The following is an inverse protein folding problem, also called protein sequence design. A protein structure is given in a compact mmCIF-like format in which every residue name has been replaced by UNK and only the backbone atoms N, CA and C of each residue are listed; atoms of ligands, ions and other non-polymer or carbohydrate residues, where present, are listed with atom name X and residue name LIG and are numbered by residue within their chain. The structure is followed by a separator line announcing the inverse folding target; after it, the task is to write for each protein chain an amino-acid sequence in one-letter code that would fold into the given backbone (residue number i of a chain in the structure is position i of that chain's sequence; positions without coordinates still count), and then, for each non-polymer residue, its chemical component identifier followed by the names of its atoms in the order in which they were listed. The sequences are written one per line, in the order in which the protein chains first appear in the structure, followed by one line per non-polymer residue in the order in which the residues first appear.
data_IF_196950369630
#
_entry.id   IF_196950369630
#
_cell.length_a   1.000
_cell.length_b   1.000
_cell.length_c   1.000
_cell.angle_alpha   90.00
_cell.angle_beta   90.00
_cell.angle_gamma   90.00
#
_symmetry.space_group_name_H-M   'P 1'
#
loop_
_entity.id
_entity.type
_entity.pdbx_description
1 polymer ?
#
# COMPACT_ATOMS: atom_id res chain seq x y z
N UNK A 1 -34.44 -26.57 -24.96
CA UNK A 1 -33.07 -26.31 -25.02
C UNK A 1 -33.10 -25.39 -23.67
N UNK A 2 -33.48 -25.29 -22.89
CA UNK A 2 -33.71 -24.63 -21.75
C UNK A 2 -32.83 -24.54 -20.54
N UNK A 3 -32.97 -26.32 -20.25
CA UNK A 3 -31.83 -27.18 -18.91
C UNK A 3 -30.82 -26.84 -19.30
N UNK A 4 -30.06 -26.64 -20.57
CA UNK A 4 -28.26 -26.77 -20.28
C UNK A 4 -27.32 -25.45 -20.41
N UNK A 5 -28.71 -24.45 -20.31
CA UNK A 5 -28.36 -22.79 -20.57
C UNK A 5 -27.89 -22.64 -18.68
N UNK A 6 -29.05 -22.98 -18.35
CA UNK A 6 -29.36 -22.87 -16.57
C UNK A 6 -28.43 -23.71 -15.38
N UNK A 7 -27.96 -25.01 -16.57
CA UNK A 7 -27.02 -25.41 -15.95
C UNK A 7 -25.51 -25.43 -16.01
N UNK A 8 -24.96 -24.22 -16.88
CA UNK A 8 -23.54 -23.84 -17.25
C UNK A 8 -23.87 -22.63 -16.58
N UNK A 9 -24.91 -21.97 -16.15
CA UNK A 9 -24.62 -20.69 -14.67
C UNK A 9 -24.39 -21.47 -13.60
N UNK A 10 -25.37 -22.63 -13.30
CA UNK A 10 -24.76 -23.02 -11.84
C UNK A 10 -23.41 -23.33 -11.76
N UNK A 11 -22.96 -24.30 -12.72
CA UNK A 11 -21.10 -24.08 -12.41
C UNK A 11 -20.93 -23.27 -12.52
N UNK A 12 -20.77 -22.14 -13.54
CA UNK A 12 -20.08 -20.97 -13.28
C UNK A 12 -19.93 -20.08 -12.25
N UNK A 13 -21.40 -19.92 -11.81
CA UNK A 13 -21.68 -19.33 -10.31
C UNK A 13 -20.99 -20.10 -9.23
N UNK A 14 -21.15 -21.53 -9.28
CA UNK A 14 -19.98 -22.32 -8.66
C UNK A 14 -18.73 -22.14 -8.24
N UNK A 15 -18.07 -22.37 -9.42
CA UNK A 15 -16.82 -22.26 -9.53
C UNK A 15 -16.24 -20.57 -9.14
N UNK A 16 -17.15 -19.39 -9.11
CA UNK A 16 -16.36 -18.25 -9.11
C UNK A 16 -16.64 -18.07 -8.29
N UNK A 17 -17.64 -18.60 -7.20
CA UNK A 17 -17.50 -18.74 -5.80
C UNK A 17 -16.57 -19.47 -5.46
N UNK A 18 -15.96 -20.48 -5.26
CA UNK A 18 -15.13 -21.64 -4.88
C UNK A 18 -13.73 -20.47 -5.17
N UNK A 19 -13.53 -19.73 -6.04
CA UNK A 19 -12.29 -19.37 -7.19
C UNK A 19 -12.08 -17.76 -5.37
N UNK A 20 -13.13 -17.26 -5.68
CA UNK A 20 -13.39 -16.10 -4.72
C UNK A 20 -12.80 -16.54 -3.53
N UNK A 21 -12.89 -17.24 -3.01
CA UNK A 21 -13.01 -18.00 -1.68
C UNK A 21 -11.47 -18.56 -1.05
N UNK A 22 -10.92 -18.96 -2.36
CA UNK A 22 -9.72 -19.53 -2.22
C UNK A 22 -8.80 -18.41 -2.37
N UNK A 23 -9.03 -17.63 -3.17
CA UNK A 23 -8.16 -16.06 -3.39
C UNK A 23 -7.92 -15.29 -1.95
N UNK A 24 -9.34 -15.39 -1.60
CA UNK A 24 -9.42 -14.60 -0.31
C UNK A 24 -8.64 -15.47 0.93
N UNK A 25 -8.24 -16.70 0.77
CA UNK A 25 -7.11 -17.41 1.56
C UNK A 25 -7.98 -17.99 2.73
N UNK A 26 -8.96 -19.14 2.39
CA UNK A 26 -10.14 -19.56 2.69
C UNK A 26 -9.43 -21.19 2.75
N UNK A 27 -10.09 -22.03 3.39
CA UNK A 27 -10.22 -23.47 3.59
C UNK A 27 -10.83 -24.37 3.62
N UNK A 28 -11.17 -24.66 2.43
CA UNK A 28 -12.49 -25.21 1.60
C UNK A 28 -12.46 -26.78 2.18
N UNK A 29 -13.58 -27.41 3.02
CA UNK A 29 -14.12 -28.59 2.49
C UNK A 29 -15.11 -29.28 1.72
N UNK A 30 -14.69 -29.89 0.79
CA UNK A 30 -15.52 -30.86 0.00
C UNK A 30 -16.99 -30.81 0.48
N UNK A 31 -17.01 -31.34 2.12
CA UNK A 31 -18.47 -31.64 2.33
C UNK A 31 -19.28 -30.22 2.71
N UNK A 32 -18.61 -29.16 3.62
CA UNK A 32 -19.03 -27.80 3.49
C UNK A 32 -19.68 -27.75 2.29
N UNK A 33 -19.19 -27.58 1.23
CA UNK A 33 -19.49 -26.93 -0.18
C UNK A 33 -20.50 -27.74 -1.13
N UNK A 34 -20.69 -28.63 -0.63
CA UNK A 34 -21.53 -29.74 -1.04
C UNK A 34 -22.88 -29.59 -0.59
N UNK A 35 -23.29 -29.22 0.54
CA UNK A 35 -23.97 -28.53 1.41
C UNK A 35 -24.88 -27.42 1.05
N UNK A 36 -23.59 -26.33 0.51
CA UNK A 36 -23.80 -25.13 0.72
C UNK A 36 -24.38 -24.77 -1.19
N UNK A 37 -23.65 -25.59 -1.93
CA UNK A 37 -24.00 -25.47 -3.69
C UNK A 37 -24.90 -26.54 -3.81
N UNK A 38 -25.86 -27.42 -2.99
CA UNK A 38 -26.24 -28.50 -3.07
C UNK A 38 -26.00 -29.54 -4.41
N UNK A 39 -24.60 -30.25 -4.55
CA UNK A 39 -24.22 -30.83 -5.33
C UNK A 39 -22.95 -31.69 -4.35
N UNK A 40 -23.32 -32.92 -5.36
CA UNK A 40 -22.40 -34.40 -4.38
C UNK A 40 -20.49 -34.05 -4.41
N UNK A 41 -20.10 -34.04 -3.41
CA UNK A 41 -18.54 -34.02 -3.19
C UNK A 41 -17.94 -34.17 -4.72
N UNK A 42 -19.02 -35.75 -5.18
CA UNK A 42 -18.15 -36.18 -6.80
C UNK A 42 -18.00 -35.31 -7.67
N UNK A 43 -18.84 -34.20 -8.01
CA UNK A 43 -18.94 -33.32 -8.77
C UNK A 43 -18.14 -32.35 -8.49
N UNK A 44 -17.75 -32.03 -6.90
CA UNK A 44 -16.85 -30.93 -6.54
C UNK A 44 -15.41 -31.52 -6.50
N UNK A 45 -15.19 -32.58 -6.60
CA UNK A 45 -13.90 -33.38 -6.62
C UNK A 45 -13.69 -33.56 -8.79
N UNK A 46 -15.00 -33.33 -9.14
CA UNK A 46 -14.27 -33.22 -10.61
C UNK A 46 -14.06 -31.59 -10.52
N UNK A 47 -14.87 -30.82 -10.17
CA UNK A 47 -14.54 -29.48 -10.45
C UNK A 47 -13.10 -28.70 -9.74
N UNK A 48 -12.64 -29.52 -8.84
CA UNK A 48 -11.39 -29.02 -8.19
C UNK A 48 -10.35 -30.16 -9.01
N UNK A 49 -10.51 -30.99 -9.47
CA UNK A 49 -9.21 -31.75 -10.13
C UNK A 49 -9.14 -31.59 -12.09
N UNK A 50 -10.23 -30.94 -12.43
CA UNK A 50 -10.16 -30.95 -13.54
C UNK A 50 -10.61 -29.62 -14.07
N UNK A 51 -10.80 -28.72 -13.18
CA UNK A 51 -11.65 -27.91 -13.88
C UNK A 51 -11.11 -26.31 -13.51
N UNK A 52 -10.53 -26.77 -12.01
CA UNK A 52 -9.29 -26.00 -11.32
C UNK A 52 -8.13 -26.23 -10.94
N UNK A 53 -7.80 -27.03 -12.33
CA UNK A 53 -6.26 -27.88 -11.88
C UNK A 53 -5.31 -26.74 -12.34
N UNK A 54 -5.71 -25.78 -12.79
CA UNK A 54 -4.71 -24.14 -12.79
C UNK A 54 -3.92 -23.03 -12.52
N UNK A 55 -5.28 -24.27 -11.06
CA UNK A 55 -4.92 -22.93 -9.37
C UNK A 55 -4.48 -24.19 -8.89
N UNK A 56 -3.01 -23.39 -8.42
CA UNK A 56 -1.95 -24.12 -7.73
C UNK A 56 -2.96 -24.45 -5.86
N UNK A 57 -3.50 -25.44 -6.17
CA UNK A 57 -4.44 -26.03 -4.82
C UNK A 57 -3.73 -26.72 -3.77
N UNK A 58 -2.94 -26.85 -2.68
CA UNK A 58 -2.97 -27.77 -2.06
C UNK A 58 -4.65 -28.13 -1.04
N UNK A 59 -4.31 -29.52 -0.70
CA UNK A 59 -4.87 -30.39 -0.15
C UNK A 59 -4.59 -30.88 1.40
N UNK A 60 -4.72 -30.12 2.37
CA UNK A 60 -4.27 -30.74 4.02
C UNK A 60 -5.75 -30.60 4.95
N UNK A 61 -5.38 -31.78 5.50
CA UNK A 61 -6.28 -32.29 6.55
C UNK A 61 -8.05 -31.86 6.42
N UNK A 62 -7.80 -32.48 4.87
CA UNK A 62 -9.30 -32.54 4.14
C UNK A 62 -9.93 -31.46 3.71
N UNK A 63 -9.29 -30.78 3.75
CA UNK A 63 -9.37 -29.11 3.32
C UNK A 63 -8.63 -28.76 2.01
N UNK A 64 -9.15 -28.05 0.53
CA UNK A 64 -8.35 -27.08 -0.31
C UNK A 64 -7.82 -25.78 0.21
N UNK A 65 -7.21 -25.35 -0.47
CA UNK A 65 -6.08 -23.91 -0.23
C UNK A 65 -5.72 -23.78 -1.42
N UNK A 66 -5.24 -22.55 -1.38
CA UNK A 66 -4.79 -22.33 -2.43
C UNK A 66 -3.17 -22.10 -1.97
N UNK A 67 -2.39 -22.99 -2.45
CA UNK A 67 -1.17 -22.80 -2.13
C UNK A 67 -0.55 -21.49 -1.92
N UNK A 68 0.03 -21.28 -0.99
CA UNK A 68 1.13 -20.03 -0.64
C UNK A 68 2.00 -20.16 -0.90
N UNK A 69 2.46 -20.38 -3.00
CA UNK A 69 2.92 -19.62 -3.42
C UNK A 69 3.43 -18.48 -3.58
N UNK A 70 4.20 -17.54 -2.96
CA UNK A 70 4.82 -15.85 -3.19
C UNK A 70 4.40 -15.79 -4.51
N UNK A 71 3.48 -15.00 -5.19
CA UNK A 71 2.70 -15.09 -6.16
C UNK A 71 3.94 -13.90 -7.36
N UNK A 72 3.91 -15.24 -8.64
CA UNK A 72 5.13 -14.22 -9.28
C UNK A 72 4.76 -13.04 -9.27
N UNK A 73 3.38 -12.05 -9.64
CA UNK A 73 3.35 -10.72 -9.44
C UNK A 73 3.63 -9.83 -8.37
N UNK A 74 3.84 -10.46 -7.08
CA UNK A 74 4.46 -9.72 -5.72
C UNK A 74 5.41 -8.93 -5.83
N UNK A 75 6.43 -10.42 -6.26
CA UNK A 75 7.57 -9.43 -6.45
C UNK A 75 8.12 -8.19 -6.90
N UNK A 76 7.70 -8.06 -8.45
CA UNK A 76 8.14 -6.29 -8.83
C UNK A 76 7.20 -5.28 -7.74
N UNK A 77 5.84 -5.42 -7.48
CA UNK A 77 5.02 -4.85 -6.49
C UNK A 77 6.24 -4.67 -5.46
N UNK A 78 6.24 -5.62 -4.56
CA UNK A 78 7.38 -5.54 -3.41
C UNK A 78 8.91 -4.50 -3.51
N UNK A 79 9.84 -5.25 -4.76
CA UNK A 79 10.90 -4.52 -5.29
C UNK A 79 10.26 -2.80 -5.31
N UNK A 80 9.35 -2.15 -6.08
CA UNK A 80 8.80 -1.25 -6.62
C UNK A 80 8.47 -0.45 -4.86
N UNK A 81 7.69 -1.35 -3.99
CA UNK A 81 7.68 -0.54 -2.03
C UNK A 81 9.41 -0.41 -1.82
N UNK A 82 10.04 -1.45 -1.83
CA UNK A 82 11.33 -1.12 -1.06
C UNK A 82 12.50 -0.15 -1.70
N UNK A 83 12.02 0.13 -3.37
CA UNK A 83 13.31 0.90 -3.71
C UNK A 83 12.11 2.67 -3.49
N UNK A 84 10.77 2.83 -3.55
CA UNK A 84 10.27 4.27 -3.38
C UNK A 84 10.27 4.32 -1.86
N UNK A 85 9.81 3.72 -0.95
CA UNK A 85 9.96 3.26 0.38
C UNK A 85 11.55 3.97 0.76
N UNK A 86 12.60 4.05 0.37
CA UNK A 86 13.91 4.09 0.79
C UNK A 86 14.18 2.76 1.25
N UNK A 87 13.58 1.79 1.53
CA UNK A 87 14.23 0.53 2.51
C UNK A 87 15.21 -0.22 1.68
N UNK A 88 15.56 0.13 0.23
CA UNK A 88 16.57 -0.34 -0.09
C UNK A 88 18.26 -0.36 -0.18
N UNK A 89 18.08 1.05 0.95
CA UNK A 89 19.54 1.77 1.80
C UNK A 89 19.72 0.91 2.87
N UNK A 90 18.56 -0.01 3.45
CA UNK A 90 18.88 -0.60 5.13
C UNK A 90 19.23 -1.77 4.51
N UNK A 91 18.49 -2.61 3.71
CA UNK A 91 18.34 -3.73 3.31
C UNK A 91 19.41 -4.34 2.42
N UNK A 92 19.86 -5.72 2.53
CA UNK A 92 21.09 -5.53 1.40
C UNK A 92 19.95 -6.73 0.40
N UNK A 93 18.78 -6.37 -0.20
CA UNK A 93 17.81 -6.84 -0.66
C UNK A 93 17.89 -7.07 -2.33
N UNK A 94 19.40 -7.84 -2.63
CA UNK A 94 19.78 -8.11 -4.15
C UNK A 94 19.35 -9.27 -4.28
N UNK A 95 19.38 -10.16 -3.42
CA UNK A 95 19.32 -11.64 -3.24
C UNK A 95 17.98 -11.95 -3.35
N UNK A 96 16.91 -12.60 -3.91
CA UNK A 96 15.46 -13.10 -4.52
C UNK A 96 15.23 -13.99 -3.06
N UNK A 97 16.32 -14.93 -2.91
CA UNK A 97 16.13 -15.64 -1.73
C UNK A 97 16.17 -15.19 -0.32
N UNK A 98 16.71 -14.07 -0.16
CA UNK A 98 16.41 -13.09 1.34
C UNK A 98 15.02 -12.81 1.02
N UNK A 99 14.64 -11.88 -0.08
CA UNK A 99 13.28 -11.28 0.23
C UNK A 99 12.78 -12.59 0.11
N UNK A 100 12.32 -13.98 -0.01
CA UNK A 100 11.65 -14.81 0.40
C UNK A 100 11.77 -15.45 1.83
N UNK A 101 12.58 -15.30 2.21
CA UNK A 101 12.87 -15.83 3.72
C UNK A 101 12.47 -14.33 4.63
N UNK A 102 12.08 -13.12 4.12
CA UNK A 102 12.17 -12.09 4.83
C UNK A 102 10.07 -11.39 4.56
N UNK A 103 9.93 -12.48 3.69
CA UNK A 103 8.35 -12.26 3.42
C UNK A 103 7.68 -13.63 3.95
N UNK A 104 8.51 -14.42 3.92
CA UNK A 104 7.40 -15.88 4.72
C UNK A 104 7.45 -15.59 6.02
N UNK A 105 5.89 -15.66 6.48
CA UNK A 105 4.80 -15.41 8.14
C UNK A 105 4.86 -16.71 8.47
N UNK A 106 5.69 -18.43 7.59
CA UNK A 106 5.30 -19.33 9.04
C UNK A 106 6.12 -18.88 9.98
N UNK A 107 7.15 -18.19 10.49
CA UNK A 107 7.94 -18.11 11.58
C UNK A 107 7.95 -16.64 12.28
N UNK A 108 8.27 -16.68 13.65
CA UNK A 108 8.87 -15.02 14.07
C UNK A 108 10.09 -14.55 12.56
N UNK A 109 9.37 -13.31 12.61
CA UNK A 109 10.16 -12.59 11.58
C UNK A 109 11.73 -12.48 11.97
N UNK A 110 12.67 -13.05 11.03
CA UNK A 110 14.48 -12.57 11.57
C UNK A 110 14.97 -11.58 11.64
N UNK A 111 14.25 -10.48 11.59
CA UNK A 111 14.46 -9.04 11.21
C UNK A 111 13.43 -8.37 11.58
N UNK A 112 13.90 -7.15 12.49
CA UNK A 112 12.85 -6.15 12.72
C UNK A 112 13.59 -5.17 12.45
N UNK A 113 12.94 -4.26 12.04
CA UNK A 113 13.34 -2.47 11.60
C UNK A 113 12.35 -2.16 12.71
N UNK A 114 13.43 -1.63 13.38
CA UNK A 114 12.94 -0.71 14.91
C UNK A 114 12.39 0.51 14.64
N UNK A 115 11.39 1.37 14.34
CA UNK A 115 11.36 3.03 14.41
C UNK A 115 10.49 3.26 15.46
N UNK A 116 10.84 4.75 15.83
CA UNK A 116 9.22 4.73 16.75
C UNK A 116 8.12 5.34 15.88
N UNK A 117 7.18 4.60 16.34
CA UNK A 117 5.80 4.76 15.96
C UNK A 117 5.62 6.21 15.96
N UNK A 118 4.89 6.76 14.99
CA UNK A 118 4.64 7.85 14.23
C UNK A 118 3.03 8.47 15.34
N UNK A 119 2.82 9.79 15.83
CA UNK A 119 1.31 9.58 16.65
C UNK A 119 0.23 9.66 15.56
N UNK A 120 -0.32 8.68 15.36
CA UNK A 120 -1.45 8.61 14.60
C UNK A 120 -3.07 8.80 15.05
N UNK A 121 -3.38 9.97 14.62
CA UNK A 121 -4.26 10.54 14.67
C UNK A 121 -5.64 9.95 13.89
N UNK A 122 -6.89 9.86 14.12
CA UNK A 122 -7.73 9.13 13.70
C UNK A 122 -7.86 9.33 12.10
N UNK A 123 -7.25 10.74 11.76
CA UNK A 123 -8.00 11.22 10.51
C UNK A 123 -6.39 10.79 9.58
N UNK A 124 -5.22 10.26 10.12
CA UNK A 124 -3.84 9.88 9.49
C UNK A 124 -3.99 9.00 8.39
N UNK A 125 -4.65 8.11 8.48
CA UNK A 125 -5.01 7.25 7.07
C UNK A 125 -5.68 7.84 5.67
N UNK A 126 -6.97 8.32 6.16
CA UNK A 126 -7.16 9.25 4.88
C UNK A 126 -6.44 10.25 4.24
N UNK A 127 -5.91 11.24 5.50
CA UNK A 127 -5.11 12.41 4.99
C UNK A 127 -4.03 11.61 4.37
N UNK A 128 -3.01 10.61 4.65
CA UNK A 128 -1.47 9.42 4.03
C UNK A 128 -2.27 9.51 2.38
N UNK A 129 -3.28 8.47 2.12
CA UNK A 129 -3.79 8.41 1.36
C UNK A 129 -4.00 9.63 0.11
N UNK A 130 -5.20 10.29 0.29
CA UNK A 130 -5.24 11.57 -0.60
C UNK A 130 -3.77 12.12 -0.81
N UNK A 131 -2.46 12.63 -0.08
CA UNK A 131 -1.20 13.16 -0.24
C UNK A 131 -0.29 12.07 -0.74
N UNK A 132 -0.59 10.95 -0.76
CA UNK A 132 0.33 10.05 -1.99
C UNK A 132 -0.67 10.11 -3.22
N UNK A 133 -1.91 10.32 -3.31
CA UNK A 133 -2.79 10.28 -4.70
C UNK A 133 -2.11 11.69 -5.01
N UNK A 134 -2.36 12.88 -4.45
CA UNK A 134 -1.90 13.94 -4.90
C UNK A 134 -0.82 14.46 -5.64
N UNK A 135 0.15 13.46 -4.66
CA UNK A 135 1.77 13.73 -5.18
C UNK A 135 2.10 13.07 -6.61
N UNK A 136 1.14 11.90 -6.60
CA UNK A 136 1.35 10.82 -7.49
C UNK A 136 1.10 11.75 -8.72
N UNK A 137 -0.27 12.46 -9.14
CA UNK A 137 -1.33 12.83 -9.75
C UNK A 137 -0.61 14.13 -10.33
N UNK A 138 0.00 15.42 -9.35
CA UNK A 138 0.23 16.58 -9.67
C UNK A 138 -0.85 17.09 -9.47
N UNK A 139 -1.86 17.31 -8.17
CA UNK A 139 -2.43 18.05 -8.62
C UNK A 139 -2.68 18.49 -6.66
N UNK A 140 -2.67 20.10 -6.97
CA UNK A 140 -3.21 21.29 -5.68
C UNK A 140 -4.06 20.67 -4.50
N UNK A 141 -3.36 21.05 -3.97
CA UNK A 141 -3.68 20.54 -2.20
C UNK A 141 -4.23 21.89 -1.42
N UNK A 142 -5.49 21.79 -0.84
CA UNK A 142 -5.35 22.44 0.41
C UNK A 142 -5.56 21.77 1.65
N UNK A 143 -4.95 22.53 2.64
CA UNK A 143 -4.39 21.62 3.74
C UNK A 143 -4.97 22.56 5.52
N UNK A 144 -5.79 22.05 5.82
CA UNK A 144 -5.72 22.37 7.79
C UNK A 144 -5.12 21.91 8.50
N UNK A 145 -4.54 23.42 9.11
CA UNK A 145 -3.66 22.96 10.88
C UNK A 145 -4.27 24.03 11.10
N UNK A 146 -3.47 24.32 12.09
CA UNK A 146 -3.94 25.52 12.91
C UNK A 146 -4.12 26.80 11.90
N UNK A 147 -3.84 27.20 10.44
CA UNK A 147 -4.02 27.93 10.08
C UNK A 147 -4.73 27.09 8.33
N UNK A 148 -5.07 27.82 7.62
CA UNK A 148 -5.49 27.57 6.26
C UNK A 148 -4.80 27.69 5.47
N UNK A 149 -4.65 26.31 4.47
CA UNK A 149 -3.18 26.67 3.67
C UNK A 149 -3.59 26.27 2.03
N UNK A 150 -3.54 26.76 0.84
CA UNK A 150 -4.47 26.65 -0.42
C UNK A 150 -3.54 26.82 -1.43
N UNK A 151 -3.49 25.92 -2.41
CA UNK A 151 -2.74 26.18 -3.76
C UNK A 151 -1.29 25.57 -3.41
N UNK A 152 -1.44 24.53 -2.34
CA UNK A 152 0.12 23.68 -2.12
C UNK A 152 -0.09 22.79 -3.35
N UNK A 153 1.21 22.83 -3.70
CA UNK A 153 2.18 21.79 -4.99
C UNK A 153 2.80 20.76 -4.10
N UNK A 154 2.05 19.69 -3.61
CA UNK A 154 2.75 18.30 -2.56
C UNK A 154 3.66 17.46 -3.41
N UNK A 155 5.38 17.84 -2.84
CA UNK A 155 5.99 16.97 -2.97
C UNK A 155 6.95 15.91 -3.36
N UNK A 156 6.44 14.87 -1.84
CA UNK A 156 6.52 14.38 -1.16
C UNK A 156 6.92 14.07 0.15
N UNK A 157 6.53 12.89 0.93
CA UNK A 157 6.35 12.59 2.43
C UNK A 157 7.59 12.12 2.74
N UNK A 158 7.93 12.25 3.77
CA UNK A 158 9.52 12.15 4.59
C UNK A 158 9.06 11.38 5.87
N UNK A 159 9.33 10.32 6.21
CA UNK A 159 9.26 9.52 7.59
C UNK A 159 11.10 10.16 8.08
N UNK A 160 10.71 10.92 9.03
CA UNK A 160 12.36 11.44 10.09
C UNK A 160 12.46 11.34 11.52
N UNK A 161 13.07 11.07 12.09
CA UNK A 161 12.89 10.81 13.73
C UNK A 161 11.87 10.51 14.18
N UNK A 162 10.57 9.23 14.04
CA UNK A 162 9.22 9.02 14.64
C UNK A 162 8.18 9.84 14.48
N UNK A 163 8.80 10.68 13.20
CA UNK A 163 7.47 11.81 12.56
C UNK A 163 7.38 11.63 11.02
N UNK A 164 6.10 12.11 10.29
CA UNK A 164 6.19 11.99 9.01
C UNK A 164 6.40 13.71 8.96
N UNK A 165 6.34 14.43 7.75
CA UNK A 165 6.51 15.53 7.17
C UNK A 165 6.34 15.73 5.94
N UNK A 166 5.22 16.03 5.53
CA UNK A 166 4.94 17.15 3.97
C UNK A 166 5.39 17.80 3.67
N UNK A 167 6.39 17.49 2.79
CA UNK A 167 6.70 18.36 1.79
C UNK A 167 6.12 19.16 0.65
N UNK A 168 6.13 20.54 0.51
CA UNK A 168 4.90 21.18 -0.19
C UNK A 168 5.48 22.33 -0.58
N UNK A 169 5.45 22.91 -2.32
CA UNK A 169 5.65 23.96 -2.45
C UNK A 169 4.36 24.94 -2.62
N UNK A 170 4.14 26.33 -2.04
CA UNK A 170 3.35 27.53 -1.98
C UNK A 170 3.93 28.82 -2.84
N UNK A 171 3.41 28.94 -3.66
CA UNK A 171 4.08 30.09 -4.52
C UNK A 171 5.57 30.28 -5.61
N UNK A 172 6.50 28.71 -5.10
CA UNK A 172 7.67 28.80 -5.34
C UNK A 172 8.70 28.41 -4.40
N UNK A 173 7.80 28.78 -3.27
CA UNK A 173 8.39 28.61 -1.62
C UNK A 173 8.45 27.29 -1.31
N UNK A 174 9.44 26.92 -0.84
CA UNK A 174 9.19 25.08 -0.09
C UNK A 174 8.42 25.82 1.60
N UNK A 175 7.92 24.67 1.70
CA UNK A 175 6.84 24.16 3.21
C UNK A 175 7.19 22.66 3.36
N UNK A 176 7.13 22.94 4.99
CA UNK A 176 7.15 22.10 5.73
C UNK A 176 5.87 21.93 6.81
N UNK A 177 5.16 20.72 6.63
CA UNK A 177 4.09 20.27 7.38
C UNK A 177 4.45 18.81 8.59
N UNK A 178 4.55 19.02 9.77
CA UNK A 178 4.49 17.72 10.32
C UNK A 178 2.76 17.42 10.28
N UNK A 179 2.85 15.81 9.46
CA UNK A 179 1.56 15.13 9.44
C UNK A 179 0.48 15.31 10.81
N UNK A 180 1.60 15.06 12.03
CA UNK A 180 0.87 15.39 13.41
C UNK A 180 -0.13 16.89 13.26
N UNK A 181 0.13 18.19 12.66
CA UNK A 181 -0.15 19.11 12.89
C UNK A 181 -1.59 19.08 11.97
N UNK A 182 -1.51 18.44 10.38
CA UNK A 182 -2.45 17.89 9.89
C UNK A 182 -3.89 17.77 10.32
N UNK A 183 -5.02 18.71 10.40
CA UNK A 183 -6.49 18.82 10.74
C UNK A 183 -7.40 17.81 9.60
N UNK A 184 -7.07 18.58 8.57
CA UNK A 184 -7.78 17.77 6.98
C UNK A 184 -7.08 18.33 5.44
N UNK A 185 -7.14 16.86 5.05
CA UNK A 185 -6.64 17.66 3.70
C UNK A 185 -8.06 17.85 2.31
N UNK A 186 -7.88 18.41 1.59
CA UNK A 186 -8.80 18.56 0.13
C UNK A 186 -7.99 18.71 -0.80
N UNK A 187 -8.47 17.63 -2.22
CA UNK A 187 -7.63 17.95 -3.22
C UNK A 187 -8.33 18.78 -3.84
N UNK A 188 -7.76 19.58 -4.63
CA UNK A 188 -8.35 20.46 -5.82
C UNK A 188 -8.71 20.32 -7.26
N UNK A 189 -9.26 20.43 -7.92
CA UNK A 189 -8.82 20.15 -9.64
C UNK A 189 -8.14 20.65 -10.72
N UNK A 190 -6.95 21.88 -9.98
CA UNK A 190 -5.85 22.17 -10.08
C UNK A 190 -4.59 21.07 -10.48
N UNK A 191 -4.03 21.26 -11.43
CA UNK A 191 -2.61 20.48 -11.63
C UNK A 191 -1.26 21.24 -11.81
N UNK A 192 -0.27 20.73 -11.04
CA UNK A 192 0.99 21.22 -11.27
C UNK A 192 2.02 20.51 -11.89
N UNK A 193 2.99 20.93 -12.46
CA UNK A 193 4.37 20.84 -13.36
C UNK A 193 5.23 20.19 -12.22
N UNK A 194 6.08 19.10 -12.25
CA UNK A 194 6.47 17.72 -11.38
C UNK A 194 8.20 19.05 -11.33
N UNK A 195 8.31 19.92 -10.37
CA UNK A 195 9.51 20.39 -10.79
C UNK A 195 10.78 19.45 -10.36
N UNK A 196 11.69 19.14 -10.81
CA UNK A 196 12.63 17.81 -11.20
C UNK A 196 13.90 18.62 -10.08
N UNK A 197 14.13 19.85 -9.88
CA UNK A 197 15.64 19.89 -9.00
C UNK A 197 15.01 20.05 -7.40
N UNK A 198 13.55 20.32 -7.19
CA UNK A 198 12.90 20.14 -5.90
C UNK A 198 13.19 18.57 -5.56
N UNK A 199 12.96 17.79 -6.28
CA UNK A 199 13.52 15.95 -6.11
C UNK A 199 14.42 15.75 -5.45
N UNK A 200 15.30 16.27 -6.42
CA UNK A 200 16.74 16.27 -5.71
C UNK A 200 17.41 16.54 -4.35
N UNK A 201 16.87 18.40 -3.81
CA UNK A 201 17.40 18.76 -2.98
C UNK A 201 16.18 17.99 -1.15
N UNK A 202 15.37 17.68 -1.54
CA UNK A 202 14.60 16.82 -0.81
C UNK A 202 15.15 15.86 -0.11
N UNK A 203 15.95 14.84 -1.24
CA UNK A 203 16.64 13.92 -1.09
C UNK A 203 18.11 13.99 -0.30
N UNK A 204 18.58 15.11 -0.06
CA UNK A 204 19.94 15.67 0.43
C UNK A 204 19.83 15.15 1.94
N UNK A 205 20.72 14.67 2.65
CA UNK A 205 20.73 14.18 3.96
C UNK A 205 20.49 15.37 4.99
N UNK A 206 21.35 16.59 4.59
CA UNK A 206 21.35 18.11 5.58
C UNK A 206 20.11 18.29 5.16
N UNK A 207 18.77 18.30 4.02
CA UNK A 207 17.68 19.08 3.93
C UNK A 207 16.86 18.02 4.93
N UNK A 208 16.88 16.57 4.86
CA UNK A 208 16.04 15.60 5.87
C UNK A 208 16.44 16.12 7.30
N UNK A 209 18.08 15.83 8.03
CA UNK A 209 18.21 16.68 9.23
C UNK A 209 17.46 18.01 9.73
N UNK A 210 17.45 18.81 8.97
CA UNK A 210 16.70 19.61 9.50
C UNK A 210 15.49 19.53 9.55
N UNK A 211 14.48 19.02 8.80
CA UNK A 211 12.92 18.72 8.94
C UNK A 211 12.35 19.30 10.25
N UNK A 212 12.77 18.67 11.51
CA UNK A 212 12.29 18.89 12.97
C UNK A 212 12.81 20.38 13.20
N UNK A 213 13.64 21.09 12.70
CA UNK A 213 13.95 22.59 13.06
C UNK A 213 13.31 23.38 11.69
N UNK A 214 12.23 22.94 10.68
CA UNK A 214 12.53 23.68 9.73
C UNK A 214 11.50 25.17 9.92
N UNK A 215 9.92 24.84 10.66
CA UNK A 215 9.62 26.08 11.42
C UNK A 215 10.49 26.99 11.91
N UNK A 216 11.70 26.55 12.64
CA UNK A 216 12.67 27.93 13.41
C UNK A 216 13.14 28.28 13.02
N UNK A 217 13.78 27.43 11.61
CA UNK A 217 15.08 27.96 10.48
C UNK A 217 13.76 29.03 9.82
N UNK A 218 12.80 28.78 9.21
CA UNK A 218 11.65 29.53 8.14
C UNK A 218 11.60 31.24 9.12
N UNK A 219 11.41 30.94 10.51
CA UNK A 219 10.86 31.79 11.38
C UNK A 219 11.85 32.93 11.49
N UNK A 220 13.61 32.32 11.88
CA UNK A 220 14.18 33.31 11.74
C UNK A 220 14.74 34.08 10.60
N UNK A 221 14.95 32.75 9.17
CA UNK A 221 14.82 33.59 8.11
C UNK A 221 14.03 34.80 7.68
N UNK A 222 12.62 34.16 7.86
CA UNK A 222 11.48 35.95 7.24
C UNK A 222 12.15 36.82 8.77
N UNK A 223 12.39 37.23 10.27
CA UNK A 223 12.57 37.39 11.31
C UNK A 223 13.79 38.66 10.60
N UNK A 224 14.96 37.80 9.75
CA UNK A 224 16.05 38.44 9.11
C UNK A 224 16.26 38.99 8.17
N UNK A 225 14.97 39.16 7.52
CA UNK A 225 14.77 40.09 5.94
C UNK A 225 14.04 41.49 6.29
N UNK A 226 14.04 42.22 7.36
CA UNK A 226 13.59 43.13 7.36
C UNK A 226 14.37 44.00 7.21
#
# INVERSE_FOLDING_TARGET
MSDDRSRHDRLAVRLSLIISRLMAGESLSLKTLSDEFGVTERTLQRDFHQRLVHLDLEYRNGRYSLRRQSSPGAIPEMLSFIQNTGIARILPLRNGRLITCLTDNQEPSPCLIWLPAPDITATFPECFSQLILAIRQCIHISLMTERWYTSLEPCRLIYYSGSWYLIALQKGKLQVFPLADIKSVSLTSERFERRGHIHNLVAEERFISALPHFSFIHKLINTFNL
#
